data_IF_761674138318
#
_entry.id   IF_761674138318
#
_cell.length_a   1.000
_cell.length_b   1.000
_cell.length_c   1.000
_cell.angle_alpha   90.00
_cell.angle_beta   90.00
_cell.angle_gamma   90.00
#
_symmetry.space_group_name_H-M   'P 1'
#
loop_
_entity.id
_entity.type
_entity.pdbx_description
1 polymer ?
#
# COMPACT_ATOMS: atom_id res chain seq x y z
N UNK A 1 41.74 -23.47 7.49
CA UNK A 1 42.27 -22.48 8.73
C UNK A 1 43.53 -21.70 8.11
N UNK A 2 43.50 -20.73 8.25
CA UNK A 2 44.78 -19.73 8.21
C UNK A 2 44.56 -18.40 8.85
N UNK A 3 45.29 -18.84 10.45
CA UNK A 3 46.08 -17.44 10.66
C UNK A 3 45.73 -16.44 11.16
N UNK A 4 45.56 -16.63 13.02
CA UNK A 4 45.39 -15.69 13.71
C UNK A 4 47.20 -15.38 14.39
N UNK A 5 47.53 -14.01 13.70
CA UNK A 5 48.53 -13.25 14.00
C UNK A 5 48.57 -13.10 15.07
N UNK A 6 49.85 -13.66 16.01
CA UNK A 6 50.12 -12.74 17.54
C UNK A 6 50.44 -11.69 17.51
N UNK A 7 49.81 -10.60 18.36
CA UNK A 7 50.39 -9.32 18.94
C UNK A 7 50.70 -10.06 20.10
N UNK A 8 52.06 -9.46 21.02
CA UNK A 8 52.50 -10.08 22.05
C UNK A 8 51.49 -8.84 23.29
N UNK A 9 50.90 -9.63 24.23
CA UNK A 9 50.81 -8.92 25.69
C UNK A 9 49.38 -9.28 25.90
N UNK A 10 48.15 -10.16 25.16
CA UNK A 10 47.01 -10.34 25.57
C UNK A 10 46.47 -11.21 25.59
N UNK A 11 46.37 -12.44 26.42
CA UNK A 11 46.04 -13.85 26.32
C UNK A 11 44.48 -13.95 25.75
N UNK A 12 43.76 -13.89 24.56
CA UNK A 12 42.71 -14.34 24.35
C UNK A 12 42.52 -15.73 24.25
N UNK A 13 40.96 -16.22 24.81
CA UNK A 13 40.73 -17.46 25.35
C UNK A 13 39.46 -17.68 23.85
N UNK A 14 39.68 -18.18 22.80
CA UNK A 14 38.24 -18.15 21.95
C UNK A 14 37.81 -19.35 22.14
N UNK A 15 36.35 -19.62 22.32
CA UNK A 15 35.27 -20.02 22.23
C UNK A 15 34.83 -20.67 21.74
N UNK A 16 34.04 -21.19 20.76
CA UNK A 16 33.37 -21.36 20.19
C UNK A 16 32.02 -22.00 20.23
N UNK A 17 31.01 -21.80 20.46
CA UNK A 17 29.52 -22.44 21.13
C UNK A 17 28.48 -22.32 19.58
N UNK A 18 28.23 -23.24 19.43
CA UNK A 18 27.45 -23.18 18.43
C UNK A 18 26.19 -21.98 17.85
N UNK A 19 26.29 -20.78 18.75
CA UNK A 19 25.38 -19.78 18.58
C UNK A 19 25.88 -18.33 18.58
N UNK A 20 27.57 -18.42 18.10
CA UNK A 20 28.54 -17.03 17.64
C UNK A 20 29.72 -17.15 18.44
N UNK A 21 30.31 -16.19 18.21
CA UNK A 21 31.70 -16.17 18.98
C UNK A 21 31.76 -15.26 19.83
N UNK A 22 32.37 -16.00 21.09
CA UNK A 22 32.68 -15.53 22.67
C UNK A 22 33.76 -15.24 22.68
N UNK A 23 34.19 -13.90 23.49
CA UNK A 23 35.52 -13.05 23.31
C UNK A 23 35.84 -13.12 24.67
N UNK A 24 36.83 -13.56 25.54
CA UNK A 24 37.03 -13.48 26.90
C UNK A 24 38.41 -12.94 27.36
N UNK A 25 38.30 -11.82 28.25
CA UNK A 25 39.67 -10.98 28.25
C UNK A 25 39.99 -11.38 29.47
N UNK A 26 41.25 -12.35 29.84
CA UNK A 26 41.33 -11.86 31.09
C UNK A 26 42.32 -10.89 31.40
N UNK A 27 42.33 -10.20 32.46
CA UNK A 27 43.24 -9.65 33.50
C UNK A 27 43.01 -7.85 33.32
N UNK A 28 41.75 -7.48 33.35
CA UNK A 28 41.22 -6.20 34.02
C UNK A 28 40.78 -5.99 34.83
N UNK A 29 41.41 -4.65 35.93
CA UNK A 29 40.82 -4.60 37.12
C UNK A 29 39.98 -3.12 36.65
N UNK A 30 38.45 -3.16 36.93
CA UNK A 30 37.94 -1.96 37.16
C UNK A 30 38.13 -1.06 37.31
N UNK A 31 37.84 0.02 37.72
CA UNK A 31 38.08 0.97 38.51
C UNK A 31 36.75 1.05 39.41
N UNK A 32 36.99 1.32 40.60
CA UNK A 32 35.66 1.00 41.75
C UNK A 32 34.64 1.91 41.66
N UNK A 33 34.30 3.14 40.97
CA UNK A 33 33.44 4.05 40.39
C UNK A 33 32.14 3.25 39.40
N UNK A 34 33.14 1.94 38.93
CA UNK A 34 31.98 1.67 37.46
C UNK A 34 31.18 0.40 38.78
N UNK A 35 31.08 0.16 40.07
CA UNK A 35 31.05 -1.33 41.03
C UNK A 35 29.27 -0.26 41.60
N UNK A 36 29.08 0.32 41.24
CA UNK A 36 28.14 1.18 42.09
C UNK A 36 26.65 0.82 41.45
N UNK A 37 26.79 0.30 39.96
CA UNK A 37 25.14 -0.09 39.31
C UNK A 37 24.76 -1.51 39.13
N UNK A 38 25.47 -2.12 40.02
CA UNK A 38 24.61 -3.87 40.06
C UNK A 38 24.38 -3.95 41.22
N UNK A 39 23.42 -4.97 41.14
CA UNK A 39 22.18 -5.42 42.48
C UNK A 39 23.44 -5.63 43.45
N UNK A 40 22.70 -5.98 44.74
CA UNK A 40 23.57 -6.48 46.12
C UNK A 40 23.71 -8.22 45.85
N UNK A 41 22.82 -8.85 45.26
CA UNK A 41 23.07 -10.35 45.16
C UNK A 41 23.88 -11.56 44.55
N UNK A 42 24.70 -10.06 43.96
CA UNK A 42 26.06 -10.82 42.56
C UNK A 42 26.83 -11.25 43.39
N UNK A 43 26.87 -10.70 44.36
CA UNK A 43 28.65 -10.50 45.15
C UNK A 43 28.64 -12.07 45.87
N UNK A 44 27.56 -12.66 45.98
CA UNK A 44 27.92 -14.00 47.12
C UNK A 44 28.52 -15.36 46.36
N UNK A 45 28.63 -15.35 45.49
CA UNK A 45 29.39 -16.39 44.77
C UNK A 45 30.17 -16.58 43.96
N UNK A 46 31.59 -16.64 44.54
CA UNK A 46 33.09 -16.27 44.22
C UNK A 46 33.52 -17.39 43.22
N UNK A 47 32.72 -17.98 42.06
CA UNK A 47 32.64 -19.29 41.53
C UNK A 47 31.56 -18.74 40.03
N UNK A 48 31.22 -18.28 39.86
CA UNK A 48 30.09 -17.73 38.11
C UNK A 48 30.64 -16.59 37.63
N UNK A 49 30.86 -17.78 36.27
CA UNK A 49 31.35 -17.05 35.05
C UNK A 49 30.09 -16.19 34.22
N UNK A 50 29.81 -15.09 34.58
CA UNK A 50 28.95 -13.69 34.08
C UNK A 50 29.20 -14.07 32.67
N UNK A 51 28.80 -14.75 31.69
CA UNK A 51 28.59 -14.72 30.34
C UNK A 51 27.59 -13.52 29.71
N UNK A 52 28.30 -12.30 29.46
CA UNK A 52 27.44 -11.28 28.66
C UNK A 52 27.57 -11.38 27.26
N UNK A 53 26.40 -11.80 26.97
CA UNK A 53 26.27 -12.32 25.51
C UNK A 53 26.17 -10.91 24.60
N UNK A 54 27.00 -10.28 24.77
CA UNK A 54 26.64 -9.15 23.58
C UNK A 54 26.39 -9.37 21.97
N UNK A 55 24.71 -9.70 22.13
CA UNK A 55 24.36 -9.81 20.92
C UNK A 55 24.91 -8.28 19.91
N UNK A 56 25.66 -8.79 19.10
CA UNK A 56 25.63 -7.90 17.91
C UNK A 56 24.54 -7.59 16.78
N UNK A 57 24.57 -6.26 16.35
CA UNK A 57 23.32 -6.61 15.59
C UNK A 57 23.24 -7.59 14.63
N UNK A 58 22.27 -8.50 15.00
CA UNK A 58 21.98 -9.49 13.54
C UNK A 58 21.21 -8.79 12.45
N UNK A 59 22.52 -9.29 11.66
CA UNK A 59 22.67 -8.81 10.50
C UNK A 59 21.51 -9.71 9.48
N UNK A 60 20.23 -9.68 9.65
CA UNK A 60 19.19 -10.02 9.35
C UNK A 60 18.12 -9.37 10.01
N UNK A 61 18.28 -8.09 9.72
CA UNK A 61 17.13 -7.13 9.38
C UNK A 61 16.72 -7.90 8.22
N UNK A 62 15.84 -8.75 8.52
CA UNK A 62 14.61 -8.83 6.85
C UNK A 62 13.83 -8.06 7.13
N UNK A 63 13.74 -6.70 6.49
CA UNK A 63 13.44 -6.05 6.45
C UNK A 63 11.45 -6.38 6.34
N UNK A 64 10.86 -6.34 7.56
CA UNK A 64 9.91 -6.57 7.69
C UNK A 64 8.83 -5.83 6.08
N UNK A 65 8.47 -6.67 5.27
CA UNK A 65 7.69 -6.15 4.74
C UNK A 65 6.50 -4.94 5.43
N UNK A 66 6.49 -3.74 5.12
CA UNK A 66 5.56 -2.49 5.69
C UNK A 66 3.83 -3.08 5.55
N UNK A 67 2.94 -3.75 6.46
CA UNK A 67 1.73 -3.80 5.68
C UNK A 67 1.15 -3.17 4.63
N UNK A 68 1.75 -1.53 4.25
CA UNK A 68 1.28 -1.32 3.70
C UNK A 68 1.71 -1.19 2.10
N UNK A 69 2.49 -2.27 2.07
CA UNK A 69 4.13 -2.09 0.77
C UNK A 69 2.65 -2.33 -0.40
N UNK A 70 1.74 -3.29 -0.37
CA UNK A 70 1.05 -3.52 -1.30
C UNK A 70 -0.14 -2.88 -1.51
N UNK A 71 -0.40 -1.47 -0.57
CA UNK A 71 -1.75 -0.83 -0.86
C UNK A 71 -1.60 0.24 -1.91
N UNK A 72 -2.52 0.16 -2.56
CA UNK A 72 -2.72 1.23 -4.15
C UNK A 72 -3.99 2.30 -3.96
N UNK A 73 -3.95 3.30 -4.00
CA UNK A 73 -4.79 4.51 -3.72
C UNK A 73 -4.93 4.59 -5.20
N UNK A 74 -6.30 4.56 -6.11
CA UNK A 74 -6.40 4.88 -7.19
C UNK A 74 -7.46 6.41 -7.08
N UNK A 75 -6.50 7.49 -7.20
CA UNK A 75 -6.66 8.79 -6.76
C UNK A 75 -6.93 9.61 -8.20
N UNK A 76 -8.05 10.42 -8.17
CA UNK A 76 -8.04 11.80 -8.91
C UNK A 76 -9.03 13.10 -8.81
N UNK A 77 -8.82 13.94 -8.63
CA UNK A 77 -9.63 14.87 -8.05
C UNK A 77 -11.19 15.23 -9.37
N UNK A 78 -10.53 15.01 -10.86
CA UNK A 78 -11.37 14.76 -12.03
C UNK A 78 -12.56 13.95 -11.81
N UNK A 79 -13.72 14.10 -11.69
CA UNK A 79 -15.19 13.20 -12.21
C UNK A 79 -14.71 12.24 -13.47
N UNK A 80 -15.69 10.73 -13.82
CA UNK A 80 -15.35 9.99 -14.83
C UNK A 80 -14.12 9.96 -15.05
N UNK A 81 -13.27 10.01 -14.75
CA UNK A 81 -11.67 9.88 -15.42
C UNK A 81 -11.09 8.11 -15.52
N UNK A 82 -12.07 7.61 -14.59
CA UNK A 82 -11.91 5.86 -14.57
C UNK A 82 -11.53 5.50 -13.41
N UNK A 83 -11.33 6.10 -12.38
CA UNK A 83 -11.12 5.42 -10.67
C UNK A 83 -11.45 3.86 -11.23
N UNK A 84 -13.14 3.63 -10.48
CA UNK A 84 -13.68 2.86 -10.38
C UNK A 84 -13.28 1.76 -11.11
N UNK A 85 -13.54 2.23 -12.33
CA UNK A 85 -13.21 1.31 -13.73
C UNK A 85 -11.94 0.56 -13.35
N UNK A 86 -11.04 1.40 -13.36
CA UNK A 86 -9.59 0.78 -13.39
C UNK A 86 -9.62 -0.13 -11.62
N UNK A 87 -9.90 0.55 -10.38
CA UNK A 87 -10.02 -0.78 -9.55
C UNK A 87 -10.31 -1.85 -9.93
N UNK A 88 -11.58 -2.02 -10.37
CA UNK A 88 -12.51 -3.03 -10.92
C UNK A 88 -11.66 -4.42 -11.77
N UNK A 89 -10.80 -3.56 -12.93
CA UNK A 89 -10.25 -4.31 -13.74
C UNK A 89 -9.08 -4.65 -13.27
N UNK A 90 -8.43 -3.78 -12.30
CA UNK A 90 -6.97 -4.22 -12.07
C UNK A 90 -7.20 -5.40 -11.19
N UNK A 91 -8.45 -5.35 -10.17
CA UNK A 91 -8.82 -6.36 -9.34
C UNK A 91 -9.07 -7.78 -10.02
N UNK A 92 -9.32 -7.62 -11.33
CA UNK A 92 -9.95 -9.23 -11.61
C UNK A 92 -8.73 -9.42 -12.63
N UNK A 93 -8.43 -8.75 -13.17
CA UNK A 93 -6.98 -9.57 -13.75
C UNK A 93 -5.96 -9.92 -12.67
N UNK A 94 -5.95 -9.17 -12.06
CA UNK A 94 -4.82 -9.82 -10.85
C UNK A 94 -5.04 -10.85 -10.01
N UNK A 95 -6.64 -11.21 -9.79
CA UNK A 95 -7.01 -12.45 -9.20
C UNK A 95 -6.99 -13.42 -10.52
N UNK A 96 -7.29 -12.42 -11.67
CA UNK A 96 -6.95 -13.93 -12.82
C UNK A 96 -5.37 -14.41 -12.69
N UNK A 97 -4.62 -13.57 -12.15
CA UNK A 97 -3.42 -13.96 -12.22
C UNK A 97 -2.82 -15.25 -10.93
N UNK A 98 -4.07 -14.93 -9.86
CA UNK A 98 -4.15 -15.75 -9.13
C UNK A 98 -3.52 -14.99 -7.48
N UNK A 99 -3.46 -13.46 -7.82
CA UNK A 99 -3.51 -12.64 -6.68
C UNK A 99 -4.59 -12.97 -5.62
N UNK A 100 -4.37 -12.93 -4.29
CA UNK A 100 -5.43 -12.30 -3.13
C UNK A 100 -5.77 -10.80 -3.26
N UNK A 101 -6.79 -10.50 -3.63
CA UNK A 101 -6.95 -8.51 -3.97
C UNK A 101 -8.15 -8.19 -2.41
N UNK A 102 -7.96 -7.16 -2.18
CA UNK A 102 -8.93 -6.52 -1.05
C UNK A 102 -9.22 -5.35 -2.02
N UNK A 103 -10.18 -4.91 -2.52
CA UNK A 103 -11.10 -3.35 -3.15
C UNK A 103 -11.38 -2.94 -1.65
N UNK A 104 -11.14 -1.71 -1.20
CA UNK A 104 -12.09 -0.63 -0.54
C UNK A 104 -12.78 0.44 -1.74
N UNK A 105 -13.91 0.25 -0.62
CA UNK A 105 -14.46 1.74 -1.95
C UNK A 105 -14.64 2.99 -0.69
N UNK A 106 -14.16 3.74 -0.56
CA UNK A 106 -14.48 5.01 -0.08
C UNK A 106 -15.15 6.35 -0.79
N UNK A 107 -15.80 5.82 -1.58
CA UNK A 107 -16.67 6.93 -2.72
C UNK A 107 -17.54 6.65 -1.47
N UNK A 108 -18.89 7.40 -1.20
CA UNK A 108 -20.05 7.43 -0.04
C UNK A 108 -21.43 7.28 -1.09
N UNK A 109 -20.98 7.66 -3.05
CA UNK A 109 -22.31 6.88 -3.93
C UNK A 109 -21.97 5.75 -4.24
N UNK A 110 -20.74 4.90 -3.71
CA UNK A 110 -21.14 3.94 -3.41
C UNK A 110 -20.68 2.82 -4.95
N UNK A 111 -20.05 3.43 -5.72
CA UNK A 111 -20.36 3.02 -7.29
C UNK A 111 -19.32 1.60 -7.73
N UNK A 112 -18.28 1.34 -6.68
CA UNK A 112 -17.77 -0.07 -6.71
C UNK A 112 -18.39 -0.97 -6.58
N UNK A 113 -18.93 -0.43 -5.13
CA UNK A 113 -19.84 -1.35 -4.37
C UNK A 113 -21.16 -2.17 -4.97
N UNK A 114 -21.85 -0.92 -5.56
CA UNK A 114 -22.84 -1.47 -6.31
C UNK A 114 -22.73 -2.60 -7.05
N UNK A 115 -21.37 -2.36 -7.93
CA UNK A 115 -21.19 -2.93 -9.15
C UNK A 115 -20.85 -4.64 -8.38
N UNK A 116 -19.98 -4.54 -7.09
CA UNK A 116 -19.31 -5.60 -6.96
C UNK A 116 -20.18 -6.75 -5.70
N UNK A 117 -20.87 -6.06 -5.16
CA UNK A 117 -21.50 -6.60 -4.05
C UNK A 117 -22.81 -7.57 -4.79
N UNK A 118 -22.52 -8.73 -4.35
CA UNK A 118 -23.76 -9.65 -4.73
C UNK A 118 -24.69 -9.33 -4.40
N UNK A 119 -25.99 -9.71 -5.15
CA UNK A 119 -27.50 -9.36 -4.95
C UNK A 119 -27.67 -10.17 -4.10
N UNK A 120 -27.42 -11.34 -3.33
CA UNK A 120 -27.34 -11.57 -2.07
C UNK A 120 -27.19 -11.06 -1.03
N UNK A 121 -25.76 -10.53 -1.01
CA UNK A 121 -25.45 -10.07 0.14
C UNK A 121 -25.51 -8.79 0.15
N UNK A 122 -26.10 -8.65 1.76
CA UNK A 122 -26.39 -7.31 2.33
C UNK A 122 -25.50 -6.88 3.12
N UNK A 123 -24.36 -6.28 3.44
CA UNK A 123 -23.55 -5.94 4.07
C UNK A 123 -23.85 -5.26 5.62
N UNK A 124 -23.95 -5.93 6.48
CA UNK A 124 -24.09 -5.76 7.98
C UNK A 124 -23.53 -4.61 8.45
N UNK A 125 -21.91 -4.40 7.45
CA UNK A 125 -21.01 -3.96 8.19
C UNK A 125 -20.47 -2.89 6.86
N UNK A 126 -20.22 -1.48 6.94
CA UNK A 126 -19.86 -1.00 5.94
C UNK A 126 -18.35 -0.21 6.62
N UNK A 127 -17.56 0.30 5.52
CA UNK A 127 -16.65 1.58 5.90
C UNK A 127 -16.98 2.32 6.78
N UNK A 128 -18.46 2.92 6.32
CA UNK A 128 -18.75 4.43 7.45
C UNK A 128 -19.18 3.62 8.67
N UNK A 129 -19.61 2.20 8.88
CA UNK A 129 -19.61 1.87 10.47
C UNK A 129 -17.67 1.26 11.02
N UNK A 130 -17.30 1.06 10.49
CA UNK A 130 -15.93 0.77 10.85
C UNK A 130 -14.95 2.15 11.18
N UNK A 131 -15.26 3.08 10.00
CA UNK A 131 -14.98 4.32 10.73
C UNK A 131 -15.50 5.21 11.96
N UNK A 132 -16.68 5.09 11.91
CA UNK A 132 -18.26 5.85 13.25
C UNK A 132 -17.36 4.87 14.66
N UNK A 133 -16.95 3.33 14.53
CA UNK A 133 -16.67 3.22 15.83
C UNK A 133 -15.18 3.10 16.03
N UNK A 134 -14.53 3.71 14.95
CA UNK A 134 -12.95 3.90 16.08
C UNK A 134 -12.78 2.68 15.82
N UNK A 135 -12.79 1.44 15.17
CA UNK A 135 -12.21 0.16 15.20
C UNK A 135 -11.01 0.03 14.11
N UNK A 136 -10.47 -0.29 15.17
CA UNK A 136 -8.94 -0.60 14.49
C UNK A 136 -8.97 -2.00 13.51
N UNK A 137 -9.78 -2.53 12.95
CA UNK A 137 -10.19 -3.18 12.00
C UNK A 137 -11.06 -2.90 11.62
N UNK A 138 -10.87 -3.99 10.35
CA UNK A 138 -11.99 -3.93 8.80
C UNK A 138 -12.98 -4.90 9.15
N UNK A 139 -12.05 -6.03 10.68
CA UNK A 139 -13.19 -7.17 10.67
C UNK A 139 -14.41 -7.35 11.10
N UNK A 140 -15.85 -7.91 9.74
CA UNK A 140 -16.91 -8.08 9.53
C UNK A 140 -17.51 -6.82 8.43
N UNK A 141 -16.23 -6.24 8.18
CA UNK A 141 -16.80 -5.35 6.74
C UNK A 141 -16.29 -5.70 5.47
N UNK A 142 -15.10 -6.83 5.74
CA UNK A 142 -14.63 -7.28 4.58
C UNK A 142 -15.44 -8.81 3.81
N UNK A 143 -16.04 -8.80 3.04
CA UNK A 143 -16.74 -9.45 2.63
C UNK A 143 -16.12 -10.09 0.90
N UNK A 144 -16.81 -10.85 0.19
CA UNK A 144 -16.65 -11.66 -0.93
C UNK A 144 -17.35 -10.87 -1.56
N UNK A 145 -16.74 -10.69 -3.07
CA UNK A 145 -17.32 -9.87 -4.00
C UNK A 145 -18.11 -10.60 -4.97
N UNK A 146 -18.13 -10.22 -6.14
CA UNK A 146 -18.49 -11.50 -7.37
C UNK A 146 -17.53 -11.51 -8.18
N UNK A 147 -16.88 -11.02 -8.11
CA UNK A 147 -15.42 -11.26 -8.79
C UNK A 147 -14.38 -12.54 -8.04
N UNK A 148 -14.28 -13.61 -8.01
CA UNK A 148 -13.74 -14.62 -7.60
C UNK A 148 -12.21 -14.43 -7.45
N UNK A 149 -11.77 -14.36 -6.02
CA UNK A 149 -10.72 -14.33 -5.34
C UNK A 149 -10.73 -12.92 -5.12
N UNK A 150 -11.58 -11.83 -5.12
CA UNK A 150 -11.25 -10.31 -4.52
C UNK A 150 -12.41 -10.21 -3.14
N UNK A 151 -12.37 -10.11 -2.48
CA UNK A 151 -12.96 -9.29 -1.39
C UNK A 151 -12.83 -8.00 -1.70
N UNK A 152 -14.19 -7.65 -0.96
CA UNK A 152 -14.48 -6.05 -0.60
C UNK A 152 -15.10 -5.51 0.64
N UNK A 153 -14.71 -4.21 0.84
CA UNK A 153 -14.84 -3.52 1.83
C UNK A 153 -16.08 -2.21 1.20
N UNK A 154 -17.30 -2.78 1.60
CA UNK A 154 -18.10 -1.93 0.86
C UNK A 154 -17.86 -0.18 1.90
N UNK A 155 -18.63 0.49 0.77
CA UNK A 155 -18.86 1.79 1.02
C UNK A 155 -20.49 1.62 1.41
N UNK A 156 -20.81 3.18 1.90
CA UNK A 156 -22.24 3.63 1.91
C UNK A 156 -22.46 4.84 1.87
N UNK A 157 -24.20 5.83 2.05
CA UNK A 157 -24.09 7.02 1.65
C UNK A 157 -23.94 7.49 3.17
N UNK A 158 -23.97 6.78 4.15
CA UNK A 158 -23.72 7.01 5.85
C UNK A 158 -22.17 7.61 6.07
N UNK A 159 -21.13 6.88 4.64
CA UNK A 159 -20.01 7.58 4.99
C UNK A 159 -19.70 8.83 5.41
N UNK A 160 -20.25 9.56 3.85
CA UNK A 160 -20.15 11.35 4.32
C UNK A 160 -20.57 11.66 5.23
N UNK A 161 -21.41 11.57 6.09
CA UNK A 161 -21.83 11.99 7.53
C UNK A 161 -20.86 11.50 8.60
N UNK A 162 -20.14 10.47 8.52
CA UNK A 162 -19.39 10.21 9.79
C UNK A 162 -17.87 10.75 9.23
N UNK A 163 -17.55 11.09 8.38
CA UNK A 163 -16.47 11.90 7.76
C UNK A 163 -16.78 13.23 8.53
N UNK A 164 -17.66 14.14 8.33
CA UNK A 164 -17.98 14.88 8.62
C UNK A 164 -17.90 15.18 9.95
N UNK A 165 -18.54 14.18 10.98
CA UNK A 165 -18.66 13.92 12.33
C UNK A 165 -16.91 13.90 12.73
N UNK A 166 -16.10 13.21 12.02
CA UNK A 166 -14.87 12.80 12.63
C UNK A 166 -13.90 14.31 12.56
N UNK A 167 -14.48 15.34 11.24
CA UNK A 167 -13.72 16.38 11.39
C UNK A 167 -13.02 17.14 12.39
N UNK A 168 -13.68 16.83 13.77
CA UNK A 168 -13.00 17.13 15.06
C UNK A 168 -12.37 15.97 15.98
N UNK A 169 -11.65 14.99 14.95
CA UNK A 169 -11.11 14.17 16.06
C UNK A 169 -9.54 14.73 15.71
N UNK A 170 -8.61 13.76 16.62
CA UNK A 170 -7.20 13.99 16.58
C UNK A 170 -7.12 12.41 15.55
N UNK A 171 -6.18 12.62 14.62
CA UNK A 171 -5.51 11.40 14.23
C UNK A 171 -6.74 10.72 13.09
N UNK A 172 -7.85 12.14 12.92
CA UNK A 172 -8.59 11.41 11.92
C UNK A 172 -8.33 10.76 10.56
N UNK A 173 -7.05 11.18 10.01
CA UNK A 173 -6.60 11.07 9.03
C UNK A 173 -6.21 9.42 8.97
N UNK A 174 -5.94 9.10 10.22
CA UNK A 174 -5.64 7.78 10.15
C UNK A 174 -6.31 6.17 10.65
N UNK A 175 -7.08 6.93 10.25
CA UNK A 175 -8.72 5.87 10.93
C UNK A 175 -8.70 4.81 9.52
N UNK A 176 -8.83 4.56 8.49
CA UNK A 176 -8.12 3.54 7.06
C UNK A 176 -7.39 3.31 7.60
N UNK A 177 -6.27 3.72 7.88
CA UNK A 177 -4.45 2.91 8.16
C UNK A 177 -4.13 2.03 9.41
N UNK A 178 -5.18 2.38 10.27
CA UNK A 178 -5.44 1.65 11.37
C UNK A 178 -6.26 0.46 10.99
N UNK A 179 -7.46 0.64 10.69
CA UNK A 179 -8.52 -0.33 10.43
C UNK A 179 -8.11 -1.36 9.33
N UNK A 180 -7.06 -1.04 8.46
CA UNK A 180 -6.76 -1.68 7.10
C UNK A 180 -5.44 -2.80 7.46
N UNK A 181 -4.49 -2.33 8.71
CA UNK A 181 -3.35 -2.87 8.95
C UNK A 181 -3.62 -4.00 9.57
N UNK A 182 -4.16 -4.61 10.52
CA UNK A 182 -4.51 -5.65 10.84
C UNK A 182 -4.84 -6.93 9.54
N UNK A 183 -4.63 -6.64 8.34
CA UNK A 183 -5.73 -7.18 7.05
C UNK A 183 -4.73 -7.34 5.94
N UNK A 184 -3.77 -5.96 5.98
CA UNK A 184 -3.17 -5.81 4.37
C UNK A 184 -2.15 -6.94 4.40
N UNK A 185 -1.51 -7.18 5.33
CA UNK A 185 -0.75 -9.03 4.90
C UNK A 185 -1.05 -10.40 4.38
N UNK A 186 -2.63 -10.34 4.37
CA UNK A 186 -3.23 -11.08 4.03
C UNK A 186 -3.77 -10.95 2.52
N UNK A 187 -3.39 -9.85 2.04
CA UNK A 187 -3.71 -10.11 0.69
C UNK A 187 -2.42 -9.55 -0.34
N UNK A 188 -2.47 -9.69 -1.29
CA UNK A 188 -1.36 -9.79 -2.32
C UNK A 188 -1.24 -8.32 -3.08
N UNK A 189 -2.65 -7.65 -3.12
CA UNK A 189 -2.52 -6.75 -3.73
C UNK A 189 -4.48 -5.49 -3.18
N UNK A 190 -3.74 -4.55 -2.03
CA UNK A 190 -5.39 -3.45 -1.90
C UNK A 190 -5.32 -2.81 -2.42
N UNK A 191 -6.69 -2.41 -2.99
CA UNK A 191 -6.62 -1.58 -4.20
C UNK A 191 -7.69 -0.50 -3.15
N UNK A 192 -7.56 1.18 -3.45
CA UNK A 192 -8.44 1.64 -2.78
C UNK A 192 -9.24 2.84 -3.87
N UNK A 193 -10.40 2.47 -4.04
CA UNK A 193 -11.53 3.72 -5.08
C UNK A 193 -11.71 4.80 -4.42
N UNK A 194 -11.00 5.79 -4.85
CA UNK A 194 -11.22 7.26 -4.15
C UNK A 194 -12.06 7.84 -4.70
N UNK A 195 -12.81 8.73 -4.44
CA UNK A 195 -13.87 9.77 -4.66
C UNK A 195 -13.19 10.88 -5.53
N UNK A 196 -13.87 11.89 -6.35
CA UNK A 196 -13.66 12.80 -6.77
C UNK A 196 -13.49 14.63 -6.06
N UNK A 197 -13.13 14.23 -4.93
CA UNK A 197 -13.11 15.30 -4.14
C UNK A 197 -11.33 15.51 -3.07
N UNK A 198 -11.34 17.01 -2.90
CA UNK A 198 -10.55 16.58 -1.61
C UNK A 198 -11.10 16.89 -0.19
N UNK A 199 -11.35 15.85 0.22
CA UNK A 199 -11.82 15.64 1.59
C UNK A 199 -11.06 14.47 2.78
N UNK A 200 -11.75 14.18 3.67
CA UNK A 200 -11.34 13.57 4.78
C UNK A 200 -11.58 11.71 4.02
N UNK A 201 -12.22 11.71 3.19
CA UNK A 201 -11.87 10.10 2.43
C UNK A 201 -11.12 10.11 1.78
N UNK A 202 -10.51 10.99 0.60
CA UNK A 202 -9.19 10.88 -0.09
C UNK A 202 -8.11 10.75 1.07
N UNK A 203 -8.32 11.78 1.59
CA UNK A 203 -7.23 11.95 2.72
C UNK A 203 -6.85 10.83 3.76
N UNK A 204 -7.97 10.10 3.86
CA UNK A 204 -7.55 8.38 4.18
C UNK A 204 -7.05 7.45 3.98
N UNK A 205 -7.64 7.65 2.68
CA UNK A 205 -6.89 6.73 1.49
C UNK A 205 -5.67 6.64 1.36
N UNK A 206 -5.14 8.19 1.23
CA UNK A 206 -3.65 8.42 0.30
C UNK A 206 -2.87 7.97 1.90
N UNK A 207 -3.45 8.24 3.08
CA UNK A 207 -2.56 7.97 4.31
C UNK A 207 -2.13 6.33 4.52
N UNK A 208 -3.25 5.68 4.34
CA UNK A 208 -3.26 4.21 3.83
C UNK A 208 -2.57 3.98 3.18
N UNK A 209 -2.41 4.28 2.29
CA UNK A 209 -1.50 3.79 0.89
C UNK A 209 -0.07 4.47 0.99
N UNK A 210 0.49 2.83 0.34
CA UNK A 210 2.15 3.23 -0.25
C UNK A 210 2.50 3.71 -1.07
N UNK A 211 1.23 2.99 -2.30
CA UNK A 211 1.04 3.54 -3.66
C UNK A 211 0.25 4.34 -4.37
N UNK A 212 0.08 5.37 -5.12
CA UNK A 212 -0.56 6.19 -5.38
C UNK A 212 -0.94 5.88 -7.01
N UNK A 213 -1.74 5.51 -7.82
CA UNK A 213 -2.00 5.27 -9.31
C UNK A 213 -2.77 6.36 -9.33
N UNK A 214 -2.52 7.12 -10.73
CA UNK A 214 -3.34 8.26 -11.21
C UNK A 214 -4.27 8.08 -13.08
N UNK A 215 -5.65 7.78 -12.57
CA UNK A 215 -6.10 7.53 -13.87
C UNK A 215 -6.47 9.18 -14.27
N UNK A 216 -5.82 9.28 -15.83
CA UNK A 216 -5.26 10.58 -16.58
C UNK A 216 -6.69 10.50 -17.64
N UNK A 217 -7.68 11.07 -17.79
CA UNK A 217 -8.51 10.71 -19.56
C UNK A 217 -7.54 11.88 -20.25
N UNK A 218 -7.46 11.05 -20.99
CA UNK A 218 -6.95 12.15 -22.71
C UNK A 218 -7.60 12.95 -23.24
N UNK A 219 -8.11 13.87 -22.66
CA UNK A 219 -8.65 15.12 -22.99
C UNK A 219 -7.73 16.86 -22.94
N UNK A 220 -8.73 17.45 -23.63
CA UNK A 220 -7.87 18.74 -23.38
C UNK A 220 -7.75 19.61 -21.75
N UNK A 221 -8.82 18.89 -20.94
CA UNK A 221 -9.00 19.19 -19.58
C UNK A 221 -7.88 18.09 -18.97
N UNK A 222 -7.25 17.38 -19.33
CA UNK A 222 -6.48 16.19 -18.71
C UNK A 222 -5.99 16.49 -17.21
N UNK A 223 -5.20 17.47 -16.70
CA UNK A 223 -4.55 17.73 -16.29
C UNK A 223 -5.05 18.34 -14.61
N UNK A 224 -5.95 19.07 -14.70
CA UNK A 224 -6.25 19.74 -13.88
C UNK A 224 -6.41 18.81 -12.56
N UNK A 225 -7.20 17.80 -12.46
CA UNK A 225 -7.26 16.34 -11.34
C UNK A 225 -5.70 16.28 -10.92
N UNK A 226 -5.21 15.88 -11.84
CA UNK A 226 -3.70 15.39 -11.93
C UNK A 226 -2.93 16.29 -10.47
N UNK A 227 -2.95 17.89 -11.27
CA UNK A 227 -2.05 18.75 -10.10
C UNK A 227 -2.46 18.63 -9.03
N UNK A 228 -3.90 19.04 -8.43
CA UNK A 228 -4.77 19.02 -7.78
C UNK A 228 -4.08 17.60 -6.76
N UNK A 229 -4.50 16.37 -6.94
CA UNK A 229 -4.45 15.44 -6.29
C UNK A 229 -2.47 14.94 -5.34
N UNK A 230 -1.71 15.63 -6.75
CA UNK A 230 -0.42 15.67 -6.69
C UNK A 230 0.12 16.86 -5.43
N UNK A 231 -0.84 18.09 -5.28
CA UNK A 231 -0.32 19.00 -4.18
C UNK A 231 -1.26 17.85 -2.70
N UNK A 232 -1.97 17.51 -3.01
CA UNK A 232 -2.65 17.07 -2.03
C UNK A 232 -1.95 15.77 -1.26
N UNK A 233 -1.20 14.59 -2.55
CA UNK A 233 0.20 13.88 -2.23
C UNK A 233 0.74 14.57 -1.07
N UNK A 234 1.49 15.25 -1.50
CA UNK A 234 2.66 16.67 -1.49
C UNK A 234 2.86 16.71 0.10
N UNK A 235 1.52 17.27 0.12
CA UNK A 235 1.31 17.88 1.73
C UNK A 235 0.90 16.59 3.13
N UNK A 236 0.90 15.94 2.28
CA UNK A 236 0.45 14.38 3.12
C UNK A 236 1.46 13.72 3.06
N UNK A 237 2.38 13.47 2.29
CA UNK A 237 4.02 13.24 2.05
C UNK A 237 4.67 14.03 3.63
N UNK A 238 4.77 15.24 3.19
CA UNK A 238 5.12 15.82 4.47
C UNK A 238 5.45 16.16 5.78
N UNK A 239 3.82 15.09 6.11
CA UNK A 239 3.16 15.35 7.59
C UNK A 239 2.60 14.67 8.05
N UNK A 240 2.19 13.37 7.39
CA UNK A 240 1.20 12.27 7.68
C UNK A 240 2.10 11.24 7.41
N UNK A 241 2.09 11.27 5.71
CA UNK A 241 2.80 9.27 5.34
C UNK A 241 3.46 9.93 4.48
N UNK A 242 4.92 9.72 5.08
CA UNK A 242 6.14 10.18 3.97
C UNK A 242 6.38 9.13 3.30
N UNK A 243 6.31 7.83 3.12
CA UNK A 243 6.20 6.85 2.03
C UNK A 243 5.55 6.67 1.06
N UNK A 244 4.09 8.01 1.19
CA UNK A 244 3.25 8.03 -0.21
C UNK A 244 4.11 8.34 -1.44
N UNK A 245 3.99 7.42 -2.37
CA UNK A 245 4.97 7.71 -3.75
C UNK A 245 4.02 7.69 -4.77
N UNK A 246 4.14 8.39 -5.79
CA UNK A 246 3.56 8.08 -7.04
C UNK A 246 3.83 6.93 -7.97
N UNK A 247 2.86 5.95 -7.76
CA UNK A 247 3.02 4.63 -8.80
C UNK A 247 3.37 4.66 -10.41
N UNK A 248 1.93 6.08 -10.77
CA UNK A 248 2.02 6.07 -11.79
C UNK A 248 1.25 6.71 -12.30
N UNK A 249 0.87 6.67 -13.97
CA UNK A 249 -0.08 7.83 -14.27
C UNK A 249 -0.81 7.14 -15.43
N UNK A 250 -1.97 6.42 -15.06
CA UNK A 250 -2.75 5.79 -16.19
C UNK A 250 -3.71 6.43 -17.25
N UNK A 251 -3.15 6.87 -18.42
CA UNK A 251 -3.75 7.33 -19.33
C UNK A 251 -5.05 6.97 -19.56
N UNK A 252 -6.23 7.05 -19.94
CA UNK A 252 -7.47 6.62 -19.61
C UNK A 252 -8.24 6.94 -20.82
N UNK A 253 -9.63 6.46 -21.71
CA UNK A 253 -10.76 6.85 -22.39
C UNK A 253 -9.80 7.53 -23.39
N UNK A 254 -8.43 6.74 -23.63
CA UNK A 254 -7.76 7.45 -25.25
C UNK A 254 -8.62 6.92 -26.46
N UNK A 255 -8.48 7.97 -27.40
CA UNK A 255 -8.72 7.90 -28.81
C UNK A 255 -8.06 7.92 -29.67
N UNK A 256 -7.66 6.82 -30.59
CA UNK A 256 -6.76 6.87 -31.78
C UNK A 256 -7.06 7.44 -32.28
N UNK A 257 -5.84 8.55 -33.35
CA UNK A 257 -6.25 9.10 -34.15
C UNK A 257 -6.69 10.19 -33.66
N UNK A 258 -6.91 11.04 -32.68
CA UNK A 258 -7.77 12.64 -32.40
C UNK A 258 -5.75 12.82 -31.85
N UNK A 259 -5.89 14.20 -32.34
CA UNK A 259 -4.62 14.83 -32.08
C UNK A 259 -5.06 15.49 -30.33
N UNK A 260 -5.98 16.00 -29.81
CA UNK A 260 -6.15 16.06 -28.46
C UNK A 260 -5.78 14.68 -27.66
N UNK A 261 -5.75 13.56 -27.90
CA UNK A 261 -5.67 12.44 -27.18
C UNK A 261 -3.76 12.22 -27.25
N UNK A 262 -3.10 12.79 -28.09
CA UNK A 262 -1.87 12.85 -28.49
C UNK A 262 -1.04 13.20 -27.73
N UNK A 263 -1.90 15.13 -28.26
CA UNK A 263 -1.24 16.63 -26.81
C UNK A 263 -1.44 15.81 -25.26
N UNK A 264 -2.79 14.88 -25.20
CA UNK A 264 -2.54 14.42 -24.11
C UNK A 264 -1.41 13.79 -23.18
N UNK A 265 -1.47 13.02 -24.06
CA UNK A 265 -0.09 11.50 -23.89
C UNK A 265 1.25 12.36 -23.55
N UNK A 266 1.71 13.26 -24.75
CA UNK A 266 2.99 14.04 -24.29
C UNK A 266 3.04 14.57 -22.95
N UNK A 267 1.51 15.41 -23.09
CA UNK A 267 2.06 16.16 -21.26
C UNK A 267 2.30 15.26 -20.17
N UNK A 268 1.56 14.09 -20.61
CA UNK A 268 1.25 13.34 -19.05
C UNK A 268 2.63 12.69 -19.84
N UNK A 269 3.11 12.26 -20.32
CA UNK A 269 4.87 11.81 -20.28
C UNK A 269 5.77 13.29 -20.04
N UNK A 270 5.91 14.32 -20.36
CA UNK A 270 5.99 15.32 -19.53
C UNK A 270 6.05 15.29 -17.53
N UNK A 271 4.94 15.15 -17.35
CA UNK A 271 5.11 14.88 -15.87
C UNK A 271 5.30 13.94 -15.30
N UNK A 272 5.10 12.58 -15.85
CA UNK A 272 6.32 11.46 -15.83
C UNK A 272 7.39 11.40 -15.41
N UNK A 273 8.35 12.29 -16.59
CA UNK A 273 9.64 12.72 -16.50
C UNK A 273 10.41 13.67 -15.20
N UNK A 274 9.36 14.25 -14.84
CA UNK A 274 9.52 15.51 -13.12
C UNK A 274 9.35 14.50 -12.07
N UNK A 275 8.36 13.59 -11.94
CA UNK A 275 7.65 12.45 -11.12
C UNK A 275 8.44 10.97 -10.76
N UNK A 276 9.99 11.40 -11.19
CA UNK A 276 10.43 9.87 -10.70
C UNK A 276 10.39 9.58 -9.24
N UNK A 277 10.36 8.18 -9.05
CA UNK A 277 10.25 6.87 -10.11
C UNK A 277 8.84 6.59 -10.67
N UNK A 278 8.14 7.36 -10.87
CA UNK A 278 6.94 7.04 -11.19
C UNK A 278 6.67 6.16 -12.61
N UNK A 279 5.80 5.59 -12.83
CA UNK A 279 5.79 4.59 -14.33
C UNK A 279 4.57 5.66 -15.29
N UNK A 280 4.62 5.57 -16.45
CA UNK A 280 3.75 5.70 -17.12
C UNK A 280 2.60 4.74 -18.03
N UNK A 281 1.97 4.57 -17.67
CA UNK A 281 0.99 3.00 -18.06
C UNK A 281 0.60 3.35 -19.51
N UNK A 282 0.50 2.17 -20.39
CA UNK A 282 -0.11 2.31 -21.59
C UNK A 282 -1.38 2.99 -21.41
N UNK A 283 -1.85 3.65 -22.04
CA UNK A 283 -3.29 4.27 -22.18
C UNK A 283 -4.33 2.84 -22.57
N UNK A 284 -5.47 3.06 -21.89
CA UNK A 284 -6.30 2.30 -21.84
C UNK A 284 -7.91 2.77 -23.18
N UNK A 285 -7.89 2.30 -24.14
CA UNK A 285 -8.98 3.28 -24.91
C UNK A 285 -9.93 2.73 -24.32
N UNK A 286 -10.78 4.50 -25.04
CA UNK A 286 -12.43 4.35 -24.83
C UNK A 286 -13.17 3.33 -25.62
N UNK A 287 -13.85 2.19 -24.61
CA UNK A 287 -13.84 1.48 -25.71
C UNK A 287 -15.46 0.81 -24.66
N UNK A 288 -16.61 0.26 -25.46
CA UNK A 288 -18.09 0.32 -25.25
C UNK A 288 -17.65 -1.01 -24.06
N UNK A 289 -17.00 -2.19 -23.77
CA UNK A 289 -17.37 -3.28 -23.30
C UNK A 289 -16.47 -2.82 -21.68
N UNK A 290 -15.76 -1.39 -21.57
CA UNK A 290 -15.55 -1.04 -20.05
C UNK A 290 -16.45 -0.40 -19.21
N UNK A 291 -17.54 -0.06 -20.35
CA UNK A 291 -18.61 0.97 -19.62
C UNK A 291 -19.88 -0.42 -19.48
N UNK A 292 -20.03 -1.38 -20.46
CA UNK A 292 -21.18 -2.58 -20.10
C UNK A 292 -20.60 -3.51 -19.01
N UNK A 293 -19.40 -4.17 -18.96
CA UNK A 293 -19.18 -5.28 -18.10
C UNK A 293 -19.51 -4.70 -16.72
N UNK A 294 -19.54 -3.51 -15.61
CA UNK A 294 -20.19 -2.90 -14.78
C UNK A 294 -21.44 -3.19 -14.58
N UNK A 295 -21.81 -3.56 -15.74
CA UNK A 295 -23.78 -3.34 -15.67
C UNK A 295 -23.82 -4.99 -15.28
N UNK A 296 -23.26 -5.73 -15.71
CA UNK A 296 -23.13 -7.07 -15.59
C UNK A 296 -22.34 -7.47 -13.89
N UNK A 297 -21.96 -6.84 -13.30
CA UNK A 297 -21.17 -7.12 -12.53
C UNK A 297 -20.06 -7.64 -12.63
N UNK A 298 -19.22 -7.70 -13.23
CA UNK A 298 -18.16 -7.84 -14.42
C UNK A 298 -16.92 -7.12 -14.37
N UNK A 299 -15.81 -7.47 -14.02
CA UNK A 299 -14.57 -6.65 -14.66
C UNK A 299 -14.23 -7.16 -16.27
N UNK A 300 -13.52 -6.62 -17.07
CA UNK A 300 -13.34 -6.86 -18.40
C UNK A 300 -12.50 -8.35 -18.35
N UNK A 301 -11.62 -8.98 -16.80
CA UNK A 301 -11.04 -10.23 -17.25
C UNK A 301 -12.56 -11.18 -17.27
N UNK A 302 -13.15 -11.18 -16.65
CA UNK A 302 -14.43 -11.91 -16.68
C UNK A 302 -15.24 -11.58 -18.25
N UNK A 303 -15.84 -10.59 -18.58
CA UNK A 303 -16.50 -10.16 -19.89
C UNK A 303 -15.96 -10.11 -20.98
N UNK A 304 -15.17 -9.69 -20.82
CA UNK A 304 -13.68 -9.45 -22.41
C UNK A 304 -12.72 -9.49 -22.69
N UNK A 305 -12.34 -10.32 -21.84
CA UNK A 305 -10.58 -10.58 -21.61
C UNK A 305 -9.87 -10.56 -22.59
N UNK A 306 -10.04 -10.80 -23.90
CA UNK A 306 -9.40 -11.00 -25.48
C UNK A 306 -9.65 -9.92 -26.04
N UNK A 307 -11.01 -9.07 -25.63
CA UNK A 307 -10.80 -7.77 -26.52
C UNK A 307 -9.71 -6.42 -26.36
N UNK A 308 -9.29 -5.97 -27.46
CA UNK A 308 -8.25 -4.84 -26.93
C UNK A 308 -7.87 -4.39 -25.51
N UNK A 309 -9.21 -3.89 -25.47
CA UNK A 309 -9.57 -2.42 -23.96
C UNK A 309 -9.24 -3.90 -22.63
N UNK A 310 -9.03 -5.39 -22.80
CA UNK A 310 -9.22 -6.10 -22.19
C UNK A 310 -7.88 -6.41 -21.69
N UNK A 311 -7.19 -6.85 -23.32
CA UNK A 311 -5.69 -6.72 -23.10
C UNK A 311 -4.52 -5.43 -22.36
N UNK A 312 -5.51 -4.49 -22.60
CA UNK A 312 -4.45 -3.19 -22.02
C UNK A 312 -4.49 -3.06 -20.41
N UNK A 313 -5.98 -3.54 -20.20
CA UNK A 313 -5.94 -3.64 -18.71
C UNK A 313 -4.93 -4.75 -18.00
N UNK A 314 -5.48 -6.22 -19.05
CA UNK A 314 -4.69 -7.23 -17.84
C UNK A 314 -3.02 -7.14 -18.49
N UNK A 315 -2.11 -6.00 -19.62
CA UNK A 315 -1.33 -5.52 -19.36
C UNK A 315 -0.69 -4.56 -18.04
N UNK A 316 -1.56 -3.40 -18.29
CA UNK A 316 -0.94 -2.40 -17.08
C UNK A 316 -1.19 -2.99 -15.80
N UNK A 317 -2.37 -4.15 -15.72
CA UNK A 317 -2.65 -5.17 -14.07
C UNK A 317 -0.69 -6.01 -13.97
N UNK A 318 -0.29 -6.54 -14.51
CA UNK A 318 1.07 -7.25 -14.80
C UNK A 318 2.00 -6.06 -14.26
N UNK A 319 2.52 -4.81 -15.51
CA UNK A 319 3.15 -4.17 -14.88
C UNK A 319 2.91 -3.72 -13.17
N UNK A 320 1.70 -3.34 -12.61
CA UNK A 320 1.65 -2.87 -11.51
C UNK A 320 2.01 -3.92 -10.65
N UNK A 321 1.62 -5.33 -10.66
CA UNK A 321 1.92 -6.60 -10.11
C UNK A 321 3.94 -6.92 -10.16
N UNK A 322 4.22 -6.59 -11.08
CA UNK A 322 5.56 -7.09 -11.35
C UNK A 322 6.26 -6.13 -10.45
N UNK A 323 5.68 -4.31 -10.41
CA UNK A 323 6.14 -3.20 -9.65
C UNK A 323 6.46 -3.68 -8.04
N UNK A 324 5.21 -3.71 -7.41
CA UNK A 324 5.08 -4.48 -6.14
C UNK A 324 6.06 -5.34 -5.94
N UNK A 325 6.11 -6.66 -6.15
CA UNK A 325 7.05 -7.53 -6.44
C UNK A 325 8.52 -7.35 -6.30
N UNK A 326 8.80 -6.75 -6.85
CA UNK A 326 10.52 -6.01 -6.80
C UNK A 326 10.79 -5.00 -5.56
N UNK A 327 9.63 -4.00 -5.29
CA UNK A 327 9.60 -3.13 -4.34
C UNK A 327 9.06 -3.92 -2.88
N UNK A 328 8.49 -4.74 -2.63
CA UNK A 328 8.43 -6.18 -1.33
C UNK A 328 9.77 -6.64 -0.87
N UNK A 329 10.66 -6.85 -2.33
CA UNK A 329 12.65 -7.13 -1.98
C UNK A 329 13.20 -6.55 -2.07
N UNK A 330 12.79 -4.96 -1.57
CA UNK A 330 14.30 -4.20 -1.37
C UNK A 330 14.19 -3.71 -0.17
#
# INVERSE_FOLDING_TARGET
>A
MPGCSRRAGLGWICLTCGCGLVAVASGFFLPHWLTGCLPPPLWYYGRTIACFIIGGPSSAEESAVSSNDRVVAVANLKGGVGKSTTVLNVAGFAAKAGRRVLMIDTDPQASLTQVTLREDARPTVTLADVLRSRAASLEGAIIPSVLPGVDLVPSSLSLESVLNQSLSLEGREYLLAEALDPHAAAYDLVLIDCRPAIDLSVTNALTAARWMLVPVECSFMALDGYEHVMALAERLRKRINPDLTLLGILPTRYRSGTGHSQEALKAIDGYVAQAQPALRFQPIRLAVAAADAPAYGQSLAQFAPTSAVGREYETVTGQILAWLDQEVWR
#
